data_IF_224955808687
#
_entry.id   IF_224955808687
#
_cell.length_a   1.000
_cell.length_b   1.000
_cell.length_c   1.000
_cell.angle_alpha   90.00
_cell.angle_beta   90.00
_cell.angle_gamma   90.00
#
_symmetry.space_group_name_H-M   'P 1'
#
loop_
_entity.id
_entity.type
_entity.pdbx_description
1 polymer ?
#
# COMPACT_ATOMS: atom_id res chain seq x y z
N UNK A 1 -33.94 14.87 -16.63
CA UNK A 1 -32.61 14.24 -16.84
C UNK A 1 -31.10 14.68 -15.64
N UNK A 2 -31.48 13.20 -15.16
CA UNK A 2 -29.87 13.41 -14.01
C UNK A 2 -29.38 11.93 -14.44
N UNK A 3 -27.81 12.57 -15.14
CA UNK A 3 -27.01 11.32 -15.60
C UNK A 3 -26.60 11.65 -13.71
N UNK A 4 -26.56 10.69 -12.98
CA UNK A 4 -25.90 9.59 -11.73
C UNK A 4 -24.86 9.61 -12.32
N UNK A 5 -23.94 10.54 -11.76
CA UNK A 5 -22.33 10.06 -11.58
C UNK A 5 -22.14 9.30 -10.74
N UNK A 6 -22.07 7.60 -11.38
CA UNK A 6 -21.68 6.95 -10.46
C UNK A 6 -19.88 7.04 -10.16
N UNK A 7 -20.15 7.99 -8.81
CA UNK A 7 -17.94 7.82 -8.92
C UNK A 7 -17.91 6.52 -8.84
N UNK A 8 -17.34 5.79 -9.32
CA UNK A 8 -17.07 4.24 -8.94
C UNK A 8 -15.81 4.25 -8.04
N UNK A 9 -16.02 4.03 -7.24
CA UNK A 9 -15.23 4.23 -5.90
C UNK A 9 -14.13 3.19 -6.33
N UNK A 10 -12.78 3.87 -6.15
CA UNK A 10 -11.85 3.12 -6.37
C UNK A 10 -11.61 1.39 -5.80
N UNK A 11 -11.23 0.48 -6.12
CA UNK A 11 -10.86 -0.57 -5.44
C UNK A 11 -9.34 -0.12 -4.17
N UNK A 12 -9.74 -0.56 -2.78
CA UNK A 12 -9.00 -0.33 -2.00
C UNK A 12 -7.55 -1.03 -2.35
N UNK A 13 -6.71 -0.35 -1.66
CA UNK A 13 -5.25 -1.19 -2.32
C UNK A 13 -5.32 -2.23 -1.24
N UNK A 14 -5.71 -2.92 -0.60
CA UNK A 14 -5.50 -3.92 -0.22
C UNK A 14 -5.77 -5.13 -1.47
N UNK A 15 -6.80 -5.05 -2.00
CA UNK A 15 -7.37 -5.69 -2.93
C UNK A 15 -6.49 -6.54 -3.82
N UNK A 16 -5.59 -5.30 -4.41
CA UNK A 16 -4.02 -5.73 -5.27
C UNK A 16 -3.58 -6.82 -4.85
N UNK A 17 -3.44 -7.50 -3.60
CA UNK A 17 -2.93 -8.31 -2.91
C UNK A 17 -4.40 -9.68 -2.42
N UNK A 18 -5.24 -9.45 -2.47
CA UNK A 18 -5.93 -10.93 -3.17
C UNK A 18 -5.67 -12.04 -3.94
N UNK A 19 -5.43 -13.20 -4.00
CA UNK A 19 -5.33 -13.85 -4.90
C UNK A 19 -6.70 -14.53 -6.07
N UNK A 20 -7.72 -14.47 -5.33
CA UNK A 20 -9.00 -14.30 -5.89
C UNK A 20 -10.17 -13.74 -5.67
N UNK A 21 -10.71 -13.61 -6.56
CA UNK A 21 -12.30 -13.18 -6.24
C UNK A 21 -13.07 -13.46 -5.09
N UNK A 22 -13.12 -14.93 -4.21
CA UNK A 22 -13.82 -15.47 -3.61
C UNK A 22 -12.91 -14.35 -2.18
N UNK A 23 -11.58 -14.20 -2.23
CA UNK A 23 -10.47 -13.57 -1.33
C UNK A 23 -11.00 -12.20 -0.98
N UNK A 24 -11.18 -11.59 -2.22
CA UNK A 24 -11.36 -10.40 -2.20
C UNK A 24 -12.92 -9.88 -1.79
N UNK A 25 -14.04 -11.04 -2.44
CA UNK A 25 -15.64 -10.84 -1.24
C UNK A 25 -15.29 -11.46 0.14
N UNK A 26 -14.51 -12.36 0.54
CA UNK A 26 -14.40 -12.72 2.09
C UNK A 26 -13.59 -11.70 2.57
N UNK A 27 -12.37 -10.71 2.44
CA UNK A 27 -11.75 -9.79 3.17
C UNK A 27 -12.76 -7.94 2.81
N UNK A 28 -13.78 -8.57 2.47
CA UNK A 28 -14.92 -6.89 2.66
C UNK A 28 -15.71 -7.33 3.40
N UNK A 29 -15.96 -8.79 4.33
CA UNK A 29 -16.79 -9.19 5.04
C UNK A 29 -16.02 -9.36 6.69
N UNK A 30 -14.41 -9.49 6.66
CA UNK A 30 -13.51 -10.26 7.39
C UNK A 30 -12.39 -9.81 7.37
N UNK A 31 -11.71 -8.42 7.95
CA UNK A 31 -10.40 -8.25 7.96
C UNK A 31 -9.46 -8.59 6.56
N UNK A 32 -8.88 -7.12 6.55
CA UNK A 32 -7.69 -6.94 5.25
C UNK A 32 -6.41 -7.93 5.78
N UNK A 33 -6.42 -8.80 6.76
CA UNK A 33 -5.49 -9.16 7.70
C UNK A 33 -4.92 -10.27 6.25
N UNK A 34 -5.62 -11.11 5.98
CA UNK A 34 -4.84 -12.30 4.54
C UNK A 34 -4.08 -11.30 3.23
N UNK A 35 -4.61 -10.59 2.94
CA UNK A 35 -3.76 -9.50 2.36
C UNK A 35 -2.31 -8.80 2.86
N UNK A 36 -2.43 -8.72 4.21
CA UNK A 36 -1.30 -8.11 4.58
C UNK A 36 -0.44 -9.58 5.14
N UNK A 37 -1.50 -10.49 5.72
CA UNK A 37 -0.11 -11.78 5.47
C UNK A 37 0.91 -12.03 4.61
N UNK A 38 -0.08 -11.60 2.97
CA UNK A 38 0.52 -11.97 1.82
C UNK A 38 1.65 -11.06 1.37
N UNK A 39 1.75 -10.02 2.04
CA UNK A 39 2.87 -8.85 1.35
C UNK A 39 3.84 -9.45 2.56
N UNK A 40 3.66 -9.71 3.83
CA UNK A 40 4.51 -9.76 4.62
C UNK A 40 5.13 -11.39 4.90
N UNK A 41 4.59 -12.01 3.79
CA UNK A 41 5.16 -13.53 3.77
C UNK A 41 6.10 -13.65 2.98
N UNK A 42 7.04 -14.65 3.19
CA UNK A 42 8.27 -15.19 2.36
C UNK A 42 8.03 -15.84 1.30
N UNK A 43 6.87 -17.03 1.38
CA UNK A 43 6.50 -17.71 0.45
C UNK A 43 5.52 -17.59 -1.09
N UNK A 44 5.28 -15.99 -0.86
CA UNK A 44 4.46 -15.66 -1.79
C UNK A 44 5.26 -14.37 -2.62
N UNK A 45 6.69 -14.36 -2.52
CA UNK A 45 7.49 -13.93 -3.31
C UNK A 45 7.11 -13.35 -4.84
N UNK A 46 7.13 -14.28 -5.60
CA UNK A 46 6.72 -13.97 -7.14
C UNK A 46 5.52 -13.81 -7.24
N UNK A 47 4.86 -13.75 -6.52
CA UNK A 47 3.13 -13.44 -6.38
C UNK A 47 3.11 -11.69 -5.70
N UNK A 48 4.01 -11.34 -5.04
CA UNK A 48 4.27 -9.84 -4.74
C UNK A 48 4.48 -9.26 -5.47
N UNK A 49 5.45 -10.05 -6.26
CA UNK A 49 6.17 -8.72 -7.48
C UNK A 49 5.11 -8.22 -8.47
N UNK A 50 4.27 -9.11 -8.69
CA UNK A 50 3.36 -8.99 -9.80
C UNK A 50 2.23 -8.18 -9.46
N UNK A 51 1.80 -8.08 -8.00
CA UNK A 51 0.74 -7.38 -7.29
C UNK A 51 1.51 -6.23 -7.29
N UNK A 52 2.53 -6.06 -6.94
CA UNK A 52 3.69 -4.60 -6.36
C UNK A 52 3.39 -4.10 -7.97
N UNK A 53 3.71 -4.65 -8.79
CA UNK A 53 4.02 -4.35 -10.87
C UNK A 53 2.28 -3.04 -10.86
N UNK A 54 1.59 -3.97 -10.22
CA UNK A 54 -0.02 -3.91 -10.97
C UNK A 54 -0.41 -2.75 -10.03
N UNK A 55 -0.13 -2.61 -8.72
CA UNK A 55 -0.26 -1.25 -8.01
C UNK A 55 0.31 -0.31 -8.80
N UNK A 56 1.60 -0.20 -8.81
CA UNK A 56 2.29 0.93 -9.57
C UNK A 56 1.72 1.37 -10.41
N UNK A 57 1.99 0.12 -10.96
CA UNK A 57 1.03 1.01 -13.11
C UNK A 57 -0.28 1.43 -12.69
N UNK A 58 -1.39 1.01 -12.06
CA UNK A 58 -2.60 1.21 -12.06
C UNK A 58 -3.41 2.05 -11.62
N UNK A 59 -2.20 2.59 -10.39
CA UNK A 59 -2.76 3.40 -8.98
C UNK A 59 -1.99 4.30 -8.65
N UNK A 60 -0.13 4.23 -8.34
CA UNK A 60 0.39 5.03 -7.98
C UNK A 60 1.40 5.85 -8.91
N UNK A 61 1.42 5.01 -9.66
CA UNK A 61 2.84 5.90 -11.21
C UNK A 61 2.64 7.83 -11.14
N UNK A 62 1.29 8.02 -11.40
CA UNK A 62 0.70 9.26 -11.45
C UNK A 62 0.10 10.02 -10.24
N UNK A 63 -0.14 9.10 -9.11
CA UNK A 63 -0.87 9.64 -7.94
C UNK A 63 -0.09 10.04 -6.96
N UNK A 64 1.27 9.61 -6.38
CA UNK A 64 2.11 9.78 -5.54
C UNK A 64 3.23 10.04 -6.51
N UNK A 65 4.27 11.32 -6.19
CA UNK A 65 5.25 11.44 -6.28
C UNK A 65 6.37 11.21 -5.85
N UNK A 66 7.60 10.85 -6.42
CA UNK A 66 8.80 10.53 -6.05
C UNK A 66 9.24 11.05 -4.53
N UNK A 67 9.25 12.01 -4.27
CA UNK A 67 9.55 12.71 -3.35
C UNK A 67 8.54 12.57 -2.10
N UNK A 68 7.57 12.25 -2.13
CA UNK A 68 6.56 12.29 -1.33
C UNK A 68 6.60 10.60 -0.82
N UNK A 69 7.17 9.58 -1.83
CA UNK A 69 7.21 7.92 -1.54
C UNK A 69 8.56 8.25 -0.85
N UNK A 70 9.73 9.05 -1.02
CA UNK A 70 11.27 8.63 -0.18
C UNK A 70 10.55 9.59 0.87
N UNK A 71 9.74 10.37 1.08
CA UNK A 71 9.81 11.10 2.52
C UNK A 71 9.15 9.80 3.05
N UNK A 72 7.77 9.28 2.80
CA UNK A 72 7.51 8.30 3.15
C UNK A 72 7.87 6.82 3.94
N UNK A 73 9.11 6.17 2.94
CA UNK A 73 9.56 5.26 3.01
C UNK A 73 11.18 5.17 4.44
N UNK A 74 11.67 7.43 4.02
CA UNK A 74 12.26 7.71 5.56
C UNK A 74 11.65 7.69 6.89
N UNK A 75 10.51 8.17 6.59
CA UNK A 75 10.06 7.42 8.20
C UNK A 75 9.55 6.35 8.30
N UNK A 76 9.04 5.26 7.75
CA UNK A 76 9.04 4.02 8.23
C UNK A 76 10.51 3.22 8.23
N UNK A 77 11.04 3.96 7.66
CA UNK A 77 12.74 3.75 8.33
C UNK A 77 13.26 4.27 9.61
N UNK A 78 12.82 5.18 10.43
CA UNK A 78 13.12 5.20 11.44
C UNK A 78 12.29 5.50 12.70
N UNK A 79 12.57 5.80 13.50
CA UNK A 79 11.79 5.64 15.29
C UNK A 79 10.93 4.36 15.37
N UNK A 80 10.55 4.24 16.61
CA UNK A 80 9.27 2.87 16.87
C UNK A 80 8.06 3.40 15.81
N UNK A 81 7.47 2.27 15.84
CA UNK A 81 6.03 1.71 15.03
C UNK A 81 4.91 2.92 15.45
N UNK A 82 4.96 3.20 16.33
CA UNK A 82 4.39 4.27 17.23
C UNK A 82 4.18 5.51 16.40
N UNK A 83 5.57 6.11 16.39
CA UNK A 83 6.11 7.28 15.88
C UNK A 83 5.79 7.29 13.99
N UNK A 84 5.94 6.26 13.50
CA UNK A 84 5.74 6.12 12.08
C UNK A 84 4.23 6.26 12.09
N UNK A 85 2.99 5.46 12.32
CA UNK A 85 2.08 5.75 12.35
C UNK A 85 1.35 6.73 12.57
N UNK A 86 2.12 7.97 13.44
CA UNK A 86 1.53 9.43 13.84
C UNK A 86 1.91 9.97 12.53
N UNK A 87 3.26 9.78 12.35
CA UNK A 87 3.88 10.48 10.79
C UNK A 87 3.34 10.19 9.40
N UNK A 88 2.52 9.24 9.32
CA UNK A 88 1.77 8.86 8.17
C UNK A 88 0.36 9.19 8.16
N UNK A 89 -0.52 8.90 9.73
CA UNK A 89 -1.68 9.85 9.43
C UNK A 89 -1.26 11.14 8.98
N UNK A 90 -0.45 11.87 9.70
CA UNK A 90 0.06 13.08 9.33
C UNK A 90 -0.10 13.73 8.14
N UNK A 91 1.19 12.73 6.99
CA UNK A 91 1.28 12.87 6.15
C UNK A 91 -0.32 12.74 5.25
N UNK A 92 -0.65 11.83 5.22
CA UNK A 92 -1.80 11.15 4.71
C UNK A 92 -2.86 12.14 4.72
N UNK A 93 -3.32 13.16 5.68
CA UNK A 93 -4.58 14.28 6.17
C UNK A 93 -3.74 15.41 5.08
N UNK A 94 -2.20 15.62 4.76
CA UNK A 94 -2.04 16.39 4.20
C UNK A 94 -1.95 16.46 2.46
N UNK A 95 -2.56 15.37 1.88
CA UNK A 95 -2.29 14.76 0.56
C UNK A 95 -3.62 15.44 -0.01
N UNK A 96 -3.35 15.95 -1.02
CA UNK A 96 -4.53 16.30 -1.95
C UNK A 96 -5.38 15.36 -3.03
N UNK A 97 -4.30 14.31 -3.56
CA UNK A 97 -4.75 13.58 -4.25
C UNK A 97 -5.14 11.78 -2.98
N UNK A 98 -6.46 11.41 -3.50
CA UNK A 98 -6.95 10.39 -2.46
C UNK A 98 -6.30 9.01 -2.59
N UNK A 99 -6.17 8.91 -3.71
CA UNK A 99 -5.03 7.53 -3.85
C UNK A 99 -3.70 7.81 -2.92
N UNK A 100 -2.83 8.61 -3.08
CA UNK A 100 -2.04 9.14 -2.44
C UNK A 100 -2.37 8.78 -0.63
N UNK A 101 -3.58 9.48 -0.22
CA UNK A 101 -3.39 9.29 0.94
C UNK A 101 -4.54 7.70 1.52
N UNK A 102 -4.86 7.29 0.48
CA UNK A 102 -5.13 6.15 1.01
C UNK A 102 -4.38 4.74 0.80
N UNK A 103 -3.17 4.78 0.56
CA UNK A 103 -1.57 4.86 0.67
C UNK A 103 -1.33 5.08 1.69
N UNK A 104 -0.72 5.92 2.18
CA UNK A 104 -0.59 6.39 3.63
C UNK A 104 -0.96 6.05 4.46
N UNK A 105 -2.52 5.39 4.62
CA UNK A 105 -2.87 4.80 5.35
C UNK A 105 -3.37 3.51 5.38
N UNK A 106 -3.13 2.37 3.89
CA UNK A 106 -3.09 1.21 3.63
C UNK A 106 -1.33 0.77 4.44
N UNK A 107 -0.47 1.80 3.85
CA UNK A 107 1.01 1.46 4.82
C UNK A 107 0.77 1.52 6.39
N UNK A 108 0.55 2.70 7.09
CA UNK A 108 -0.14 2.38 8.36
C UNK A 108 -1.03 1.19 9.07
N UNK A 109 -1.67 1.23 8.22
CA UNK A 109 -2.23 -0.61 8.44
C UNK A 109 -1.55 -1.58 8.97
N UNK A 110 -0.69 -1.74 7.67
CA UNK A 110 0.39 -2.94 7.14
C UNK A 110 1.56 -2.75 8.75
N UNK A 111 2.22 -1.80 9.23
CA UNK A 111 2.86 -1.42 10.04
C UNK A 111 2.44 -1.99 11.47
N UNK A 112 1.00 -1.80 11.32
CA UNK A 112 0.45 -2.50 12.67
C UNK A 112 0.53 -4.66 12.43
N UNK A 113 0.61 -5.00 11.50
CA UNK A 113 0.17 -6.60 11.33
C UNK A 113 1.58 -6.55 10.85
N UNK A 114 2.94 -6.20 10.97
CA UNK A 114 4.20 -7.02 10.91
C UNK A 114 4.43 -6.88 12.53
N UNK A 115 3.49 -6.29 13.32
CA UNK A 115 3.71 -6.87 15.12
C UNK A 115 5.18 -7.15 15.80
N UNK A 116 6.28 -6.28 14.86
CA UNK A 116 7.57 -6.23 15.31
C UNK A 116 8.61 -7.29 14.87
N UNK A 117 7.63 -8.44 14.38
CA UNK A 117 8.56 -9.59 14.08
C UNK A 117 9.73 -9.37 12.96
N UNK A 118 11.07 -9.53 13.30
CA UNK A 118 11.63 -9.10 12.54
C UNK A 118 11.96 -9.56 11.18
N UNK A 119 11.31 -10.78 10.64
CA UNK A 119 11.12 -11.72 9.58
C UNK A 119 10.22 -10.73 8.53
N UNK A 120 9.25 -10.14 9.18
CA UNK A 120 8.02 -9.57 8.86
C UNK A 120 8.27 -7.83 8.58
N UNK A 121 9.62 -7.50 9.32
CA UNK A 121 9.88 -6.06 9.16
C UNK A 121 10.55 -6.45 7.82
N UNK A 122 11.49 -7.24 7.66
CA UNK A 122 12.46 -7.46 6.44
C UNK A 122 11.52 -7.12 4.97
N UNK A 123 10.39 -8.13 5.05
CA UNK A 123 9.46 -8.29 4.11
C UNK A 123 8.61 -6.59 3.97
N UNK A 124 8.44 -6.22 4.94
CA UNK A 124 8.01 -5.16 5.18
C UNK A 124 8.96 -4.02 3.84
N UNK A 125 10.10 -4.08 4.43
CA UNK A 125 11.50 -3.02 3.20
C UNK A 125 10.99 -3.61 2.20
N UNK A 126 11.15 -4.65 2.38
CA UNK A 126 11.66 -5.12 0.39
C UNK A 126 9.91 -4.64 -0.13
N UNK A 127 8.99 -4.87 0.30
CA UNK A 127 7.72 -4.49 -0.07
C UNK A 127 7.91 -3.33 -0.44
N UNK A 128 8.65 -2.31 0.33
CA UNK A 128 8.50 -0.49 0.16
C UNK A 128 9.60 -0.56 -0.89
N UNK A 129 10.05 -0.91 -0.87
CA UNK A 129 11.44 -0.91 -1.61
C UNK A 129 11.11 -1.20 -3.56
N UNK A 130 10.30 -2.13 -3.76
CA UNK A 130 9.46 -3.01 -4.26
C UNK A 130 8.82 -2.08 -5.24
N UNK A 131 8.19 -0.95 -4.52
CA UNK A 131 7.12 -0.01 -5.10
C UNK A 131 7.76 1.08 -5.25
N UNK A 132 8.77 1.46 -5.01
CA UNK A 132 9.76 2.86 -5.14
C UNK A 132 10.51 2.49 -6.67
N UNK A 133 10.81 1.09 -6.55
CA UNK A 133 11.61 0.72 -7.79
C UNK A 133 10.34 0.88 -9.15
N UNK A 134 9.32 0.45 -8.69
CA UNK A 134 8.12 0.07 -9.91
C UNK A 134 8.14 2.01 -9.79
N UNK A 135 7.85 2.53 -9.24
CA UNK A 135 7.42 3.64 -9.48
C UNK A 135 8.04 4.56 -10.51
N UNK A 136 9.20 4.56 -9.87
CA UNK A 136 10.31 4.85 -10.80
C UNK A 136 10.86 4.51 -12.19
N UNK A 137 9.83 3.07 -12.62
CA UNK A 137 10.06 2.78 -13.90
C UNK A 137 9.06 3.13 -14.58
N UNK A 138 7.17 3.36 -13.79
CA UNK A 138 6.84 3.66 -14.52
C UNK A 138 5.77 5.08 -14.62
N UNK A 139 6.93 6.23 -13.30
CA UNK A 139 6.43 7.51 -13.43
C UNK A 139 7.12 8.64 -14.43
N UNK A 140 6.07 8.91 -15.21
CA UNK A 140 6.97 9.68 -16.22
C UNK A 140 7.44 10.91 -15.33
N UNK A 141 8.58 11.24 -16.28
CA UNK A 141 9.38 12.30 -15.52
C UNK A 141 8.82 13.21 -15.45
#
# INVERSE_FOLDING_TARGET
>A
MAKTIIKLEQPPIWSFFCENENEKEAMEKGSQEEAFNNILSADKSEFLISRVENLVQRRLANSITGSQLRKLFDVVQKGSDSEIRIQLIYMAARQNNPTAQNFAQFIKELIIHKNGNSARNERFQLFMESIISYHKYYSKK
#
